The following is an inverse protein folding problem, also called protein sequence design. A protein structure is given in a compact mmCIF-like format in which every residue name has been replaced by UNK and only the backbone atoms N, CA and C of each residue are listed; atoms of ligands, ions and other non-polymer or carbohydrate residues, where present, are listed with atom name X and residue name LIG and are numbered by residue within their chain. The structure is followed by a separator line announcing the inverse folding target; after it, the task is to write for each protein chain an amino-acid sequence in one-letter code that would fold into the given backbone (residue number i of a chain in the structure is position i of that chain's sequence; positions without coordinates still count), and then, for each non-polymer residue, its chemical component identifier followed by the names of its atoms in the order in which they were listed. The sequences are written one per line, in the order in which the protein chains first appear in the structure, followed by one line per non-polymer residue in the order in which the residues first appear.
data_IF_380260745860
#
_entry.id   IF_380260745860
#
_cell.length_a   1.000
_cell.length_b   1.000
_cell.length_c   1.000
_cell.angle_alpha   90.00
_cell.angle_beta   90.00
_cell.angle_gamma   90.00
#
_symmetry.space_group_name_H-M   'P 1'
#
loop_
_entity.id
_entity.type
_entity.pdbx_description
1 polymer ?
#
# COMPACT_ATOMS: atom_id res chain seq x y z
N UNK A 1 -11.35 20.06 -22.25
CA UNK A 1 -11.05 19.39 -23.30
C UNK A 1 -9.87 18.75 -23.09
N UNK A 2 -9.58 17.41 -23.28
CA UNK A 2 -7.94 16.72 -23.07
C UNK A 2 -7.51 17.14 -24.59
N UNK A 3 -6.15 17.14 -24.33
CA UNK A 3 -5.11 17.14 -25.34
C UNK A 3 -3.66 16.47 -24.71
N UNK A 4 -2.50 16.19 -25.83
CA UNK A 4 -1.34 15.74 -26.29
C UNK A 4 -0.34 16.74 -26.02
N UNK A 5 -1.00 18.09 -26.67
CA UNK A 5 -0.19 18.92 -27.16
C UNK A 5 -0.79 20.39 -26.69
N UNK A 6 0.23 21.50 -26.54
CA UNK A 6 0.22 22.69 -26.15
C UNK A 6 -0.25 23.27 -27.38
N UNK A 7 0.02 23.34 -28.72
CA UNK A 7 -0.30 23.86 -29.54
C UNK A 7 -1.89 23.81 -30.05
N UNK A 8 -2.65 23.02 -29.05
CA UNK A 8 -3.87 22.76 -29.55
C UNK A 8 -4.88 22.47 -28.36
N UNK A 9 -5.04 23.83 -27.33
CA UNK A 9 -5.40 23.12 -25.90
C UNK A 9 -7.20 23.05 -26.44
N UNK A 10 -7.71 23.14 -27.32
CA UNK A 10 -9.12 22.34 -27.47
C UNK A 10 -9.20 20.90 -28.44
N UNK A 11 -8.51 20.33 -28.67
CA UNK A 11 -8.36 18.94 -29.41
C UNK A 11 -9.12 17.98 -29.50
N UNK A 12 -9.81 17.79 -28.04
CA UNK A 12 -10.58 16.48 -27.98
C UNK A 12 -11.06 17.13 -26.57
N UNK A 13 -12.84 17.27 -27.14
CA UNK A 13 -13.82 17.42 -25.95
C UNK A 13 -14.48 16.52 -25.31
N UNK A 14 -14.10 16.28 -24.30
CA UNK A 14 -14.80 15.39 -22.89
C UNK A 14 -16.44 15.05 -23.21
N UNK A 15 -16.59 13.88 -23.23
CA UNK A 15 -18.21 13.78 -23.49
C UNK A 15 -18.92 13.94 -22.49
N UNK A 16 -20.34 14.88 -22.20
CA UNK A 16 -20.62 14.90 -21.18
C UNK A 16 -21.13 13.68 -19.66
N UNK A 17 -20.06 14.04 -18.88
CA UNK A 17 -19.53 12.69 -17.77
C UNK A 17 -20.16 13.57 -16.58
N UNK A 18 -20.45 12.59 -15.92
CA UNK A 18 -20.46 13.25 -14.34
C UNK A 18 -19.70 12.12 -13.69
N UNK A 19 -18.65 12.65 -12.73
CA UNK A 19 -17.87 12.02 -11.78
C UNK A 19 -18.15 12.15 -10.88
N UNK A 20 -18.95 11.13 -9.82
CA UNK A 20 -19.40 11.21 -8.25
C UNK A 20 -17.95 11.26 -7.85
N UNK A 21 -17.90 12.24 -6.26
CA UNK A 21 -16.86 12.40 -5.43
C UNK A 21 -16.40 11.01 -5.67
N UNK A 22 -14.86 10.53 -5.73
CA UNK A 22 -13.67 9.93 -5.39
C UNK A 22 -14.09 9.13 -6.62
N UNK A 23 -15.07 9.37 -7.49
CA UNK A 23 -14.86 8.65 -9.05
C UNK A 23 -14.11 8.47 -9.63
N UNK A 24 -14.17 7.80 -11.19
CA UNK A 24 -12.85 8.29 -11.97
C UNK A 24 -13.90 8.14 -13.34
N UNK A 25 -13.29 8.64 -14.37
CA UNK A 25 -13.65 7.95 -15.71
C UNK A 25 -12.13 7.46 -16.16
N UNK A 26 -12.37 6.94 -17.55
CA UNK A 26 -11.48 5.87 -18.28
C UNK A 26 -11.67 6.23 -19.55
N UNK A 27 -10.39 6.71 -20.11
CA UNK A 27 -10.73 6.95 -22.07
C UNK A 27 -9.37 6.20 -22.25
N UNK A 28 -9.87 6.22 -23.72
CA UNK A 28 -9.09 5.35 -24.34
C UNK A 28 -8.54 6.33 -25.44
N UNK A 29 -7.37 6.59 -25.69
CA UNK A 29 -6.50 7.29 -26.46
C UNK A 29 -5.50 6.96 -27.74
N UNK A 30 -6.53 6.19 -28.55
CA UNK A 30 -6.62 5.71 -29.84
C UNK A 30 -6.99 5.90 -30.59
N UNK A 31 -7.25 7.13 -30.94
CA UNK A 31 -7.82 7.44 -32.30
C UNK A 31 -9.30 6.84 -32.75
N UNK A 32 -9.52 6.35 -31.94
CA UNK A 32 -11.01 5.38 -32.85
C UNK A 32 -12.41 5.90 -32.05
N UNK A 33 -12.57 6.68 -32.60
CA UNK A 33 -14.04 7.50 -32.29
C UNK A 33 -15.05 6.96 -32.68
N UNK A 34 -14.81 5.98 -33.73
CA UNK A 34 -15.83 4.66 -34.16
C UNK A 34 -16.29 3.81 -32.99
N UNK A 35 -15.55 3.84 -31.55
CA UNK A 35 -15.97 2.71 -30.53
C UNK A 35 -16.66 3.32 -28.88
N UNK A 36 -16.88 4.64 -29.69
CA UNK A 36 -17.82 5.15 -28.92
C UNK A 36 -17.19 6.97 -28.21
N UNK A 37 -18.05 7.39 -27.30
CA UNK A 37 -18.07 8.72 -26.88
C UNK A 37 -16.50 8.86 -25.78
N UNK A 38 -15.63 7.82 -25.49
CA UNK A 38 -14.72 7.70 -24.40
C UNK A 38 -13.84 7.67 -25.08
N UNK A 39 -13.51 7.45 -26.17
CA UNK A 39 -12.39 7.35 -27.35
C UNK A 39 -12.31 8.76 -27.73
N UNK A 40 -10.47 9.03 -27.63
CA UNK A 40 -10.13 10.38 -28.26
C UNK A 40 -9.80 10.15 -29.67
N UNK A 41 -9.96 11.24 -30.21
CA UNK A 41 -9.58 11.60 -31.46
C UNK A 41 -7.96 11.58 -31.32
N UNK A 42 -7.53 11.17 -30.73
CA UNK A 42 -5.69 11.04 -30.68
C UNK A 42 -5.04 9.88 -29.68
N UNK A 43 -4.00 9.68 -30.28
CA UNK A 43 -3.10 8.52 -29.70
C UNK A 43 -2.06 9.29 -28.68
N UNK A 44 -1.82 8.21 -27.75
CA UNK A 44 -0.47 8.95 -26.81
C UNK A 44 0.53 7.87 -27.60
N UNK A 45 1.99 8.74 -27.39
CA UNK A 45 3.30 8.53 -27.76
C UNK A 45 3.64 7.18 -27.04
N UNK A 46 4.48 5.94 -26.80
CA UNK A 46 5.54 5.63 -25.95
C UNK A 46 6.69 6.18 -25.69
N UNK A 47 6.82 7.02 -26.27
CA UNK A 47 8.26 7.97 -26.32
C UNK A 47 8.23 8.89 -25.14
N UNK A 48 6.84 9.01 -24.90
CA UNK A 48 6.48 10.24 -24.02
C UNK A 48 6.18 11.46 -24.34
N UNK A 49 5.27 12.12 -23.46
CA UNK A 49 4.99 13.77 -24.08
C UNK A 49 3.79 14.22 -22.60
N UNK A 50 3.28 15.46 -23.36
CA UNK A 50 2.45 15.77 -22.12
C UNK A 50 1.09 14.93 -22.49
N UNK A 51 0.21 15.40 -21.45
CA UNK A 51 -1.23 14.93 -21.28
C UNK A 51 -1.93 16.47 -20.29
N UNK A 52 -2.67 17.37 -21.42
CA UNK A 52 -3.12 18.36 -20.50
C UNK A 52 -4.73 18.63 -20.49
N UNK A 53 -5.76 18.44 -19.25
CA UNK A 53 -6.89 18.67 -18.96
C UNK A 53 -7.21 20.70 -18.99
N UNK A 54 -8.01 20.96 -19.77
CA UNK A 54 -8.28 22.79 -20.13
C UNK A 54 -9.48 22.63 -19.65
N UNK A 55 -9.99 23.56 -19.39
CA UNK A 55 -11.27 24.06 -18.99
C UNK A 55 -11.75 24.64 -20.40
N UNK A 56 -13.39 24.90 -21.25
CA UNK A 56 -13.64 25.88 -22.47
C UNK A 56 -13.10 27.55 -22.34
N UNK A 57 -12.56 27.36 -21.79
CA UNK A 57 -11.75 29.38 -21.44
C UNK A 57 -10.14 28.84 -21.80
N UNK A 58 -9.68 27.63 -22.14
CA UNK A 58 -8.78 27.62 -22.62
C UNK A 58 -7.39 27.59 -21.20
N UNK A 59 -7.96 27.30 -20.39
CA UNK A 59 -7.34 27.31 -18.70
C UNK A 59 -7.12 25.93 -18.77
N UNK A 60 -5.96 25.54 -18.26
CA UNK A 60 -4.81 24.54 -18.20
C UNK A 60 -5.43 24.51 -16.59
N UNK A 61 -6.51 23.01 -16.19
CA UNK A 61 -6.75 22.53 -14.83
C UNK A 61 -5.78 21.58 -14.43
N UNK A 62 -5.00 20.79 -15.24
CA UNK A 62 -4.15 19.72 -14.54
C UNK A 62 -2.94 19.09 -16.04
N UNK A 63 -1.82 19.27 -15.96
CA UNK A 63 -0.86 18.37 -17.01
C UNK A 63 0.33 17.86 -15.72
N UNK A 64 -0.08 16.49 -16.94
CA UNK A 64 1.03 15.56 -16.90
C UNK A 64 2.31 15.34 -18.04
N UNK A 65 3.81 15.62 -17.56
CA UNK A 65 4.41 14.90 -18.40
C UNK A 65 5.03 13.23 -18.22
N UNK A 66 4.48 12.29 -19.08
CA UNK A 66 5.17 11.11 -18.77
C UNK A 66 6.04 10.45 -19.77
N UNK A 67 7.25 9.88 -19.54
CA UNK A 67 8.12 9.56 -20.16
C UNK A 67 8.13 8.35 -20.93
N UNK A 68 9.00 7.71 -21.86
CA UNK A 68 9.23 6.67 -22.56
C UNK A 68 8.20 5.33 -21.74
N UNK A 69 7.34 4.53 -22.06
CA UNK A 69 6.71 3.84 -21.30
C UNK A 69 7.34 2.28 -21.78
N UNK A 70 6.75 1.73 -20.70
CA UNK A 70 7.07 -0.27 -21.11
C UNK A 70 6.10 -0.61 -21.61
N UNK A 71 6.02 -1.94 -22.33
CA UNK A 71 4.92 -3.13 -22.16
C UNK A 71 4.63 -3.51 -20.60
N UNK A 72 3.12 -3.43 -20.55
CA UNK A 72 2.97 -3.88 -19.30
C UNK A 72 3.17 -3.14 -17.90
N UNK A 73 3.72 -1.67 -18.08
CA UNK A 73 4.04 -0.85 -16.98
C UNK A 73 2.88 0.14 -17.29
N UNK A 74 2.65 0.72 -16.08
CA UNK A 74 1.58 1.70 -16.08
C UNK A 74 2.36 2.99 -15.57
N UNK A 75 1.74 3.89 -16.13
CA UNK A 75 2.29 5.50 -15.01
C UNK A 75 0.87 6.16 -14.83
N UNK A 76 0.97 6.09 -13.09
CA UNK A 76 -0.32 6.66 -12.54
C UNK A 76 0.61 6.91 -10.82
N UNK A 77 -0.52 7.37 -10.61
CA UNK A 77 -0.80 7.98 -8.63
C UNK A 77 -0.49 6.73 -7.62
N UNK A 78 0.54 6.80 -6.89
CA UNK A 78 0.74 5.85 -5.61
C UNK A 78 0.84 6.74 -4.88
N UNK A 79 0.34 6.82 -3.28
CA UNK A 79 -1.05 6.78 -3.36
C UNK A 79 -2.75 6.61 -3.94
N UNK A 80 -3.07 6.17 -4.08
CA UNK A 80 -4.18 6.52 -5.90
C UNK A 80 -5.20 7.78 -5.28
N UNK A 81 -5.02 8.30 -6.74
CA UNK A 81 -5.27 9.59 -6.40
C UNK A 81 -4.75 10.81 -5.61
N UNK A 82 -4.01 11.25 -5.24
CA UNK A 82 -2.85 10.97 -3.57
C UNK A 82 -1.74 11.58 -3.75
N UNK A 83 -1.00 10.54 -4.50
CA UNK A 83 0.69 10.37 -4.38
C UNK A 83 1.07 10.99 -5.75
N UNK A 84 2.54 10.80 -5.55
CA UNK A 84 3.66 10.93 -7.04
C UNK A 84 2.78 10.51 -7.50
N UNK A 85 3.28 10.43 -9.71
CA UNK A 85 3.12 9.40 -10.25
C UNK A 85 4.66 8.84 -9.99
N UNK A 86 4.11 7.40 -10.47
CA UNK A 86 5.76 6.08 -10.72
C UNK A 86 4.89 5.41 -11.66
N UNK A 87 5.86 4.72 -12.07
CA UNK A 87 5.86 3.58 -12.78
C UNK A 87 4.80 2.17 -11.84
N UNK A 88 4.26 1.87 -12.63
CA UNK A 88 3.42 0.60 -11.62
C UNK A 88 2.88 -0.24 -12.65
N UNK A 89 2.40 -1.75 -11.88
CA UNK A 89 1.51 -2.83 -12.45
C UNK A 89 0.38 -2.04 -13.40
N UNK A 90 -0.23 -2.26 -14.51
CA UNK A 90 -1.45 -1.26 -14.57
C UNK A 90 -2.25 -2.07 -13.60
N UNK A 91 -3.33 -1.42 -13.56
CA UNK A 91 -4.66 -1.61 -12.28
C UNK A 91 -6.00 -1.30 -12.68
N UNK A 92 -6.30 -1.49 -14.08
CA UNK A 92 -7.54 -1.38 -15.04
C UNK A 92 -8.24 -1.28 -14.19
N UNK A 93 -9.14 -0.19 -13.99
CA UNK A 93 -10.53 -0.35 -13.07
C UNK A 93 -10.26 -0.75 -11.60
N UNK A 94 -9.23 -0.23 -11.19
CA UNK A 94 -8.82 -0.64 -9.95
C UNK A 94 -8.31 0.01 -8.98
N UNK A 95 -7.57 0.26 -7.57
CA UNK A 95 -6.85 1.06 -6.94
C UNK A 95 -5.12 0.69 -7.61
N UNK A 96 -4.61 1.92 -7.71
CA UNK A 96 -3.47 2.04 -8.30
C UNK A 96 -2.51 1.88 -6.46
N UNK A 97 -2.95 1.49 -5.26
CA UNK A 97 -2.29 1.77 -4.31
C UNK A 97 -1.56 0.37 -4.97
N UNK A 98 -0.13 0.16 -4.77
CA UNK A 98 0.59 -1.23 -4.55
C UNK A 98 -0.16 -1.38 -3.26
N UNK A 99 -0.67 -3.19 -3.25
CA UNK A 99 -0.66 -3.93 -1.80
C UNK A 99 0.42 -3.68 -1.10
N UNK A 100 0.48 -2.36 0.07
CA UNK A 100 0.89 -2.98 0.93
C UNK A 100 0.41 -3.62 1.87
N UNK A 101 0.66 -5.20 1.21
CA UNK A 101 -0.07 -6.34 2.01
C UNK A 101 0.50 -6.58 3.05
N UNK A 102 1.00 -5.71 4.15
CA UNK A 102 1.22 -5.70 5.38
C UNK A 102 0.50 -4.29 5.88
N UNK A 103 -0.63 -4.30 6.32
CA UNK A 103 -1.20 -3.29 7.19
C UNK A 103 -0.21 -4.35 8.32
N UNK A 104 0.78 -3.31 8.56
CA UNK A 104 1.82 -3.78 9.76
C UNK A 104 0.94 -2.93 10.75
N UNK A 105 -0.01 -4.05 11.39
CA UNK A 105 -0.42 -3.76 12.37
C UNK A 105 0.60 -3.93 13.42
N UNK A 106 1.39 -2.53 13.50
CA UNK A 106 2.49 -2.23 14.99
C UNK A 106 1.83 -3.29 15.78
N UNK A 107 1.32 -4.39 16.12
CA UNK A 107 0.89 -4.77 17.06
C UNK A 107 2.28 -6.27 17.23
N UNK A 108 3.17 -5.82 16.51
CA UNK A 108 4.41 -6.32 17.54
C UNK A 108 4.55 -6.19 18.58
N UNK A 109 4.53 -7.91 19.69
CA UNK A 109 4.39 -7.48 21.29
C UNK A 109 5.66 -7.31 21.65
N UNK A 110 6.25 -6.19 22.27
CA UNK A 110 7.42 -5.94 22.69
C UNK A 110 7.56 -6.98 23.88
N UNK A 111 8.61 -7.72 23.32
CA UNK A 111 9.05 -8.48 25.20
C UNK A 111 10.60 -8.09 25.47
N UNK A 112 11.33 -7.71 27.09
CA UNK A 112 12.37 -7.64 26.89
C UNK A 112 13.01 -7.39 28.30
N UNK A 113 14.30 -7.46 28.72
CA UNK A 113 15.00 -7.72 27.87
C UNK A 113 15.38 -8.97 27.08
N UNK A 114 15.74 -9.13 25.60
CA UNK A 114 16.19 -10.56 25.26
C UNK A 114 17.92 -10.09 24.62
N UNK A 115 18.90 -10.84 24.96
CA UNK A 115 18.64 -11.48 25.93
C UNK A 115 17.89 -11.80 27.91
N UNK A 116 17.59 -12.35 28.52
CA UNK A 116 17.24 -12.47 29.76
C UNK A 116 17.97 -12.84 31.08
N UNK A 117 17.60 -12.29 32.27
CA UNK A 117 18.03 -13.20 33.78
C UNK A 117 16.98 -13.64 34.09
N UNK A 118 16.60 -12.87 34.88
CA UNK A 118 15.22 -13.61 35.86
C UNK A 118 14.42 -12.39 35.30
N UNK A 119 14.02 -11.51 34.71
CA UNK A 119 12.67 -11.00 34.82
C UNK A 119 12.16 -10.65 33.29
N UNK A 120 10.83 -11.10 32.68
CA UNK A 120 10.81 -10.20 31.17
C UNK A 120 9.70 -9.94 31.56
N UNK A 121 9.21 -8.40 30.77
CA UNK A 121 8.58 -7.11 30.74
C UNK A 121 7.70 -7.68 29.08
N UNK A 122 6.75 -7.29 29.23
CA UNK A 122 5.66 -7.20 28.14
C UNK A 122 4.98 -6.04 28.01
N UNK A 123 4.82 -5.47 26.66
CA UNK A 123 4.26 -4.53 26.84
C UNK A 123 2.58 -4.15 26.56
N UNK A 124 2.05 -4.19 27.57
CA UNK A 124 0.53 -4.23 27.57
C UNK A 124 0.04 -5.58 28.52
N UNK A 125 -1.28 -5.44 28.53
CA UNK A 125 -1.95 -6.71 29.42
C UNK A 125 -1.82 -8.09 28.41
N UNK A 126 -1.36 -9.06 28.62
CA UNK A 126 -1.39 -9.95 27.70
C UNK A 126 -1.58 -11.49 27.86
N UNK A 127 -1.98 -12.11 27.29
CA UNK A 127 -2.14 -13.49 27.69
C UNK A 127 -1.16 -14.52 26.98
N UNK A 128 -0.68 -15.18 27.52
CA UNK A 128 0.54 -15.98 27.14
C UNK A 128 0.74 -17.67 27.48
N UNK A 129 1.26 -18.35 27.08
CA UNK A 129 1.76 -19.65 27.03
C UNK A 129 3.73 -19.59 26.66
N UNK A 130 4.47 -20.13 27.53
CA UNK A 130 5.47 -20.07 27.30
C UNK A 130 6.13 -21.42 27.19
N UNK A 131 6.81 -21.73 26.44
CA UNK A 131 7.12 -23.51 25.97
C UNK A 131 9.07 -23.07 25.70
N UNK A 132 9.54 -23.68 26.29
CA UNK A 132 11.09 -24.73 26.12
C UNK A 132 10.93 -24.91 24.43
N UNK A 133 12.85 -25.22 24.46
CA UNK A 133 12.72 -25.51 22.45
C UNK A 133 12.59 -27.04 22.23
N UNK A 134 12.24 -27.88 23.51
CA UNK A 134 11.08 -29.30 23.21
C UNK A 134 9.72 -29.03 22.87
N UNK A 135 9.07 -27.80 23.20
CA UNK A 135 7.71 -27.72 23.19
C UNK A 135 6.89 -27.78 24.07
N UNK A 136 7.65 -27.73 25.61
CA UNK A 136 7.24 -28.30 26.33
C UNK A 136 6.79 -27.19 27.17
N UNK A 137 5.20 -27.14 27.91
CA UNK A 137 4.25 -25.86 28.48
C UNK A 137 5.32 -25.47 29.98
N UNK A 138 6.00 -24.28 30.07
CA UNK A 138 6.81 -23.91 31.31
C UNK A 138 5.63 -22.93 31.91
N UNK A 139 4.93 -22.31 31.45
CA UNK A 139 4.41 -21.41 32.22
C UNK A 139 3.19 -20.78 31.54
N UNK A 140 1.98 -20.34 31.93
CA UNK A 140 1.02 -19.71 30.98
C UNK A 140 0.13 -18.67 31.82
N UNK A 141 -0.43 -17.40 31.84
CA UNK A 141 -0.71 -16.32 32.33
C UNK A 141 -1.94 -15.48 31.52
N UNK A 142 -2.64 -14.99 32.25
CA UNK A 142 -3.62 -13.67 31.81
C UNK A 142 -3.28 -12.61 31.95
N UNK A 143 -3.36 -11.53 31.16
CA UNK A 143 -3.19 -10.03 31.39
C UNK A 143 -1.87 -9.90 32.27
N UNK A 144 -0.84 -10.67 31.64
CA UNK A 144 0.41 -10.49 32.47
C UNK A 144 1.50 -9.24 31.66
N UNK A 145 1.59 -8.01 32.81
CA UNK A 145 3.39 -7.26 32.07
C UNK A 145 4.72 -7.74 32.20
N UNK A 146 5.02 -8.84 33.18
CA UNK A 146 6.06 -9.14 33.39
C UNK A 146 5.51 -10.72 34.02
N UNK A 147 7.00 -11.15 33.96
CA UNK A 147 6.67 -12.54 34.09
C UNK A 147 8.25 -12.48 35.39
N UNK A 148 8.77 -13.36 36.16
CA UNK A 148 9.40 -14.10 36.77
C UNK A 148 10.29 -15.31 36.29
N UNK A 149 11.12 -15.53 36.27
CA UNK A 149 11.79 -16.16 35.42
C UNK A 149 13.28 -16.87 36.05
N UNK A 150 13.16 -16.58 37.67
CA UNK A 150 14.55 -16.91 38.06
C UNK A 150 14.44 -18.83 38.50
N UNK A 151 13.65 -19.54 38.45
CA UNK A 151 13.43 -20.75 38.32
C UNK A 151 13.50 -21.69 37.02
N UNK A 152 13.69 -20.59 35.70
CA UNK A 152 13.57 -20.95 34.34
C UNK A 152 15.37 -21.49 34.14
N UNK A 153 15.50 -22.67 33.80
CA UNK A 153 16.99 -22.98 33.34
C UNK A 153 16.91 -21.86 31.93
N UNK A 154 18.80 -21.38 32.12
CA UNK A 154 19.20 -20.78 31.02
C UNK A 154 18.81 -21.71 29.29
N UNK A 155 18.78 -20.75 28.53
CA UNK A 155 18.29 -21.87 27.48
C UNK A 155 17.24 -20.62 26.25
N UNK A 156 16.45 -21.59 25.52
CA UNK A 156 15.43 -20.92 24.33
C UNK A 156 14.12 -21.02 24.61
N UNK A 157 13.18 -20.07 24.70
CA UNK A 157 11.73 -20.06 25.09
C UNK A 157 11.22 -19.23 23.65
N UNK A 158 9.99 -20.01 23.71
CA UNK A 158 8.78 -19.33 22.69
C UNK A 158 7.77 -18.63 23.51
N UNK A 159 7.46 -17.67 23.42
CA UNK A 159 5.86 -17.04 24.26
C UNK A 159 4.89 -16.43 22.77
N UNK A 160 3.86 -17.65 23.27
CA UNK A 160 2.75 -17.68 22.16
C UNK A 160 1.54 -16.61 23.23
N UNK A 161 1.75 -15.42 22.57
CA UNK A 161 0.68 -14.33 22.65
C UNK A 161 -0.68 -14.34 22.20
N UNK A 162 -1.36 -15.29 23.44
CA UNK A 162 -2.91 -15.80 22.28
C UNK A 162 -4.01 -14.23 22.40
N UNK A 163 -3.97 -13.22 22.56
CA UNK A 163 -4.69 -12.23 22.26
C UNK A 163 -4.54 -11.00 21.09
N UNK A 164 -2.61 -11.97 20.76
CA UNK A 164 -2.54 -11.24 19.29
C UNK A 164 -1.92 -12.29 18.26
N UNK A 165 -2.34 -13.66 18.29
CA UNK A 165 -1.88 -14.88 17.91
C UNK A 165 -0.17 -14.76 17.27
N UNK A 166 0.39 -14.61 18.11
CA UNK A 166 1.86 -14.38 17.23
C UNK A 166 2.93 -15.28 18.48
N UNK A 167 4.14 -15.64 18.06
CA UNK A 167 4.78 -16.43 18.95
C UNK A 167 6.12 -15.45 18.88
N UNK A 168 6.83 -15.73 19.50
CA UNK A 168 8.05 -14.30 20.06
C UNK A 168 9.08 -15.89 20.42
N UNK A 169 10.41 -15.50 20.25
CA UNK A 169 11.76 -15.80 20.61
C UNK A 169 12.54 -15.35 21.93
N UNK A 170 12.96 -15.81 22.81
CA UNK A 170 13.34 -15.19 23.86
C UNK A 170 14.73 -16.24 24.02
N UNK A 171 16.13 -15.64 24.66
CA UNK A 171 16.68 -16.25 24.97
C UNK A 171 17.15 -15.86 26.34
N UNK A 172 17.15 -17.01 27.51
CA UNK A 172 17.47 -16.64 28.85
C UNK A 172 19.04 -17.40 29.12
N UNK A 173 19.88 -15.99 29.50
CA UNK A 173 21.47 -16.40 30.20
C UNK A 173 21.27 -16.10 31.24
#
# INVERSE_FOLDING_TARGET
FLTDTLGLLHKWALPNYLIPANGYAIIWADEDGGQGDMHANFKLSNLGEQLILTNSDSLVIDSITYFPQFNDISFGRSPNGSGSFSMLTPTFNSNNDFPISVEQIFNKAMIYPNPFTEILYLEGDERIEVRNFLGQLIYSAEYVRSIQTSDWDAGVYFIYLRNKNQNLKVIKI
#
